data_IF_430955015845
#
_entry.id   IF_430955015845
#
_cell.length_a   1.000
_cell.length_b   1.000
_cell.length_c   1.000
_cell.angle_alpha   90.00
_cell.angle_beta   90.00
_cell.angle_gamma   90.00
#
_symmetry.space_group_name_H-M   'P 1'
#
loop_
_entity.id
_entity.type
_entity.pdbx_description
1 polymer ?
#
# COMPACT_ATOMS: atom_id res chain seq x y z
N UNK A 1 44.06 -54.36 18.67
CA UNK A 1 44.02 -52.85 18.41
C UNK A 1 43.83 -52.15 17.43
N UNK A 2 45.06 -52.91 15.89
CA UNK A 2 45.01 -52.86 14.85
C UNK A 2 43.67 -53.06 13.51
N UNK A 3 42.74 -53.43 14.14
CA UNK A 3 41.26 -54.13 13.59
C UNK A 3 40.36 -52.88 13.89
N UNK A 4 40.30 -52.41 14.71
CA UNK A 4 39.33 -51.03 15.14
C UNK A 4 39.97 -50.10 14.57
N UNK A 5 41.27 -49.57 13.76
CA UNK A 5 41.86 -48.78 13.57
C UNK A 5 41.58 -48.47 11.86
N UNK A 6 41.24 -49.17 11.77
CA UNK A 6 40.59 -49.38 9.84
C UNK A 6 39.63 -49.38 9.79
N UNK A 7 39.10 -49.87 11.14
CA UNK A 7 37.22 -49.34 10.83
C UNK A 7 36.67 -48.07 11.15
N UNK A 8 37.55 -47.37 12.28
CA UNK A 8 37.77 -45.81 12.46
C UNK A 8 38.19 -44.62 11.46
N UNK A 9 39.10 -45.28 10.12
CA UNK A 9 39.22 -44.39 9.33
C UNK A 9 38.54 -44.54 8.42
N UNK A 10 37.79 -45.86 7.79
CA UNK A 10 36.56 -45.94 7.02
C UNK A 10 35.49 -45.41 7.02
N UNK A 11 35.46 -45.31 8.76
CA UNK A 11 33.83 -44.29 9.67
C UNK A 11 34.05 -42.70 9.05
N UNK A 12 35.55 -41.98 9.18
CA UNK A 12 35.88 -40.77 9.14
C UNK A 12 35.71 -40.81 7.84
N UNK A 13 36.14 -41.80 6.50
CA UNK A 13 36.03 -41.53 5.28
C UNK A 13 34.95 -41.33 4.55
N UNK A 14 34.32 -41.85 5.10
CA UNK A 14 32.40 -41.85 4.63
C UNK A 14 31.75 -40.56 5.50
N UNK A 15 31.99 -40.18 6.51
CA UNK A 15 31.40 -38.99 6.97
C UNK A 15 32.67 -38.13 6.24
N UNK A 16 33.64 -37.78 6.04
CA UNK A 16 34.16 -36.32 5.10
C UNK A 16 33.33 -36.63 3.77
N UNK A 17 32.91 -37.82 2.83
CA UNK A 17 32.73 -37.74 1.82
C UNK A 17 30.61 -37.06 1.64
N UNK A 18 30.05 -37.08 3.23
CA UNK A 18 28.68 -36.72 2.99
C UNK A 18 28.92 -35.23 3.61
N UNK A 19 29.51 -34.41 3.72
CA UNK A 19 29.76 -32.97 3.88
C UNK A 19 30.44 -32.66 2.74
N UNK A 20 31.11 -33.23 2.02
CA UNK A 20 31.09 -32.25 0.53
C UNK A 20 29.95 -32.21 -0.68
N UNK A 21 28.49 -33.56 -0.62
CA UNK A 21 27.61 -32.96 -1.39
C UNK A 21 26.47 -32.26 -0.62
N UNK A 22 26.75 -31.89 0.40
CA UNK A 22 25.39 -30.51 1.16
C UNK A 22 26.11 -29.54 0.36
N UNK A 23 27.08 -29.03 -0.70
CA UNK A 23 26.57 -28.03 -1.60
C UNK A 23 25.65 -28.05 -2.49
N UNK A 24 24.60 -28.45 -2.07
CA UNK A 24 23.13 -28.17 -2.69
C UNK A 24 23.41 -26.70 -3.16
N UNK A 25 22.98 -26.68 -4.40
CA UNK A 25 22.52 -25.09 -4.86
C UNK A 25 22.21 -24.79 -3.83
N UNK A 26 22.53 -23.43 -3.07
CA UNK A 26 21.94 -22.61 -2.62
C UNK A 26 21.19 -22.07 -3.71
N UNK A 27 19.68 -21.84 -4.09
CA UNK A 27 18.90 -20.94 -4.41
C UNK A 27 19.43 -20.02 -3.64
N UNK A 28 20.12 -18.92 -4.44
CA UNK A 28 19.86 -17.30 -3.88
C UNK A 28 18.31 -17.33 -3.74
N UNK A 29 17.93 -17.20 -2.32
CA UNK A 29 16.72 -16.52 -2.59
C UNK A 29 16.86 -15.28 -2.64
N UNK A 30 16.32 -14.87 -3.91
CA UNK A 30 15.97 -14.06 -4.90
C UNK A 30 15.80 -12.92 -3.24
N UNK A 31 16.79 -11.67 -3.18
CA UNK A 31 16.65 -10.70 -1.56
C UNK A 31 15.05 -10.44 -2.46
N UNK A 32 14.28 -10.57 -0.97
CA UNK A 32 13.01 -10.10 -0.98
C UNK A 32 12.96 -8.83 -1.77
N UNK A 33 12.82 -8.60 -3.23
CA UNK A 33 12.63 -7.54 -3.18
C UNK A 33 11.86 -6.54 -2.50
N UNK A 34 12.24 -5.35 -2.42
CA UNK A 34 10.96 -4.37 -1.82
C UNK A 34 10.24 -4.27 -2.69
N UNK A 35 9.21 -4.01 -2.06
CA UNK A 35 7.57 -3.61 -2.41
C UNK A 35 7.30 -2.69 -3.60
N UNK A 36 7.76 -1.27 -2.61
CA UNK A 36 8.15 0.07 -3.73
C UNK A 36 8.98 -0.59 -5.32
N UNK A 37 10.20 -1.36 -5.28
CA UNK A 37 11.36 -1.79 -6.40
C UNK A 37 10.07 -2.84 -7.07
N UNK A 38 9.43 -3.65 -6.71
CA UNK A 38 8.09 -3.74 -7.36
C UNK A 38 7.18 -3.16 -8.28
N UNK A 39 6.98 -2.28 -7.05
CA UNK A 39 5.70 -1.37 -7.98
C UNK A 39 6.18 -0.55 -8.61
N UNK A 40 7.25 -0.09 -8.95
CA UNK A 40 7.89 0.62 -10.16
C UNK A 40 8.55 0.17 -11.18
N UNK A 41 8.57 -1.46 -11.39
CA UNK A 41 8.68 -1.98 -12.25
C UNK A 41 7.64 -2.62 -12.95
N UNK A 42 6.70 -2.10 -12.17
CA UNK A 42 4.71 -2.85 -12.57
C UNK A 42 4.98 -1.60 -13.47
N UNK A 43 4.83 -0.49 -12.68
CA UNK A 43 4.60 1.02 -13.82
C UNK A 43 5.16 1.64 -15.24
N UNK A 44 6.72 0.95 -14.99
CA UNK A 44 7.83 1.06 -16.28
C UNK A 44 7.04 0.24 -17.17
N UNK A 45 6.55 -1.56 -17.05
CA UNK A 45 6.54 -2.26 -17.82
C UNK A 45 5.53 -1.85 -18.64
N UNK A 46 4.27 -1.42 -17.97
CA UNK A 46 3.27 -0.75 -18.80
C UNK A 46 2.19 -2.17 -18.95
N UNK A 47 2.65 -3.35 -18.52
CA UNK A 47 1.84 -4.32 -18.99
C UNK A 47 0.53 -4.91 -17.83
N UNK A 48 0.30 -3.87 -16.53
CA UNK A 48 -0.90 -3.62 -15.76
C UNK A 48 -0.64 -5.13 -15.16
N UNK A 49 -1.90 -5.87 -14.96
CA UNK A 49 -2.23 -7.03 -13.84
C UNK A 49 -1.20 -8.47 -14.97
N UNK A 50 -0.85 -8.19 -16.31
CA UNK A 50 -0.13 -9.20 -16.89
C UNK A 50 1.60 -9.34 -15.99
N UNK A 51 1.65 -8.11 -15.56
CA UNK A 51 2.97 -7.95 -14.88
C UNK A 51 3.12 -9.31 -13.80
N UNK A 52 4.19 -10.15 -13.69
CA UNK A 52 4.38 -11.27 -13.18
C UNK A 52 4.44 -10.76 -11.58
N UNK A 53 4.93 -9.88 -11.30
CA UNK A 53 4.88 -9.98 -9.77
C UNK A 53 3.07 -9.04 -9.24
N UNK A 54 2.05 -8.71 -9.69
CA UNK A 54 1.25 -7.79 -9.43
C UNK A 54 0.12 -8.91 -8.73
N UNK A 55 0.14 -10.01 -8.56
CA UNK A 55 -0.24 -11.01 -7.49
C UNK A 55 0.16 -10.60 -6.11
N UNK A 56 1.26 -10.79 -6.14
CA UNK A 56 2.36 -10.56 -4.99
C UNK A 56 2.17 -9.04 -4.49
N UNK A 57 2.30 -7.67 -5.10
CA UNK A 57 1.77 -6.40 -4.86
C UNK A 57 0.78 -6.29 -3.99
N UNK A 58 -0.43 -7.17 -4.78
CA UNK A 58 -1.85 -7.49 -4.36
C UNK A 58 -2.21 -8.17 -3.01
N UNK A 59 -1.20 -9.07 -2.66
CA UNK A 59 -0.97 -9.94 -1.36
C UNK A 59 -0.46 -8.86 -0.37
N UNK A 60 0.35 -8.06 -0.54
CA UNK A 60 0.72 -7.30 0.51
C UNK A 60 0.15 -6.49 1.32
N UNK A 61 -1.12 -5.64 -0.23
CA UNK A 61 -2.01 -4.38 -0.17
C UNK A 61 -3.35 -5.76 1.34
N UNK A 62 -3.61 -6.52 0.52
CA UNK A 62 -4.63 -6.95 1.32
C UNK A 62 -4.07 -7.58 2.85
N UNK A 63 -2.85 -8.08 2.90
CA UNK A 63 -2.13 -8.26 4.79
C UNK A 63 -2.14 -6.85 5.07
N UNK A 64 -1.76 -5.87 4.84
CA UNK A 64 -1.92 -4.60 5.47
C UNK A 64 -3.29 -4.51 5.75
N UNK A 65 -4.76 -4.39 4.55
CA UNK A 65 -6.05 -4.54 5.32
C UNK A 65 -6.51 -5.20 6.03
N UNK A 66 -6.30 -6.74 6.38
CA UNK A 66 -6.23 -7.58 7.56
C UNK A 66 -5.64 -7.25 8.62
N UNK A 67 -4.47 -7.06 8.73
CA UNK A 67 -4.09 -6.77 9.97
C UNK A 67 -4.55 -5.19 10.27
N UNK A 68 -4.93 -4.14 9.82
CA UNK A 68 -5.21 -2.97 10.52
C UNK A 68 -6.45 -3.26 10.87
N UNK A 69 -7.47 -3.96 9.63
CA UNK A 69 -9.21 -3.99 9.92
C UNK A 69 -10.07 -3.27 8.74
N UNK A 70 -8.93 -2.26 8.06
CA UNK A 70 -9.67 -1.46 7.01
C UNK A 70 -10.85 -2.35 5.67
N UNK A 71 -11.79 -1.80 5.50
CA UNK A 71 -12.32 -2.19 4.44
C UNK A 71 -11.81 -2.33 2.97
N UNK A 72 -10.94 -0.84 3.00
CA UNK A 72 -10.00 -1.07 1.63
C UNK A 72 -8.62 -1.25 1.55
N UNK A 73 -7.73 -1.19 1.14
CA UNK A 73 -6.22 -0.85 1.13
C UNK A 73 -6.02 -1.12 -0.68
N UNK A 74 -5.42 0.13 -1.09
CA UNK A 74 -4.84 0.20 -2.41
C UNK A 74 -3.82 1.16 -2.40
N UNK A 75 -3.66 1.55 -3.74
CA UNK A 75 -2.26 2.68 -4.02
C UNK A 75 -2.75 3.20 -5.15
N UNK A 76 -2.63 4.44 -5.36
CA UNK A 76 -2.98 5.41 -6.62
C UNK A 76 -1.64 6.18 -7.27
N UNK A 77 -1.79 5.96 -8.66
CA UNK A 77 -0.43 7.56 -9.14
C UNK A 77 -1.31 8.21 -10.22
N UNK A 78 -0.92 9.14 -10.05
CA UNK A 78 -1.62 10.31 -10.96
C UNK A 78 -1.16 9.86 -12.37
N UNK A 79 -2.50 10.23 -13.36
CA UNK A 79 -2.51 10.15 -14.65
C UNK A 79 -1.81 11.07 -15.25
N UNK A 80 -1.32 10.71 -16.25
CA UNK A 80 -0.44 11.16 -17.52
C UNK A 80 -0.72 10.66 -19.13
N UNK A 81 -1.51 10.75 -19.69
CA UNK A 81 -2.27 10.82 -20.66
C UNK A 81 -3.14 9.60 -20.73
N UNK A 82 -3.32 9.22 -19.43
CA UNK A 82 -4.37 8.26 -19.50
C UNK A 82 -3.87 6.87 -18.87
N UNK A 83 -2.60 7.15 -18.27
CA UNK A 83 -1.71 6.01 -17.87
C UNK A 83 -1.56 6.80 -16.65
N UNK A 84 -0.79 5.35 -15.75
CA UNK A 84 -0.68 5.66 -14.45
C UNK A 84 0.93 6.27 -14.86
N UNK A 85 1.59 7.08 -13.66
CA UNK A 85 2.95 7.88 -14.13
C UNK A 85 3.77 7.82 -12.91
N UNK A 86 4.73 7.54 -12.49
CA UNK A 86 5.71 7.57 -11.52
C UNK A 86 6.27 9.30 -11.32
N UNK A 87 5.85 10.57 -12.23
CA UNK A 87 6.70 11.74 -11.84
C UNK A 87 5.47 12.61 -12.23
N UNK A 88 4.73 13.57 -11.64
CA UNK A 88 3.86 14.75 -11.85
C UNK A 88 4.07 15.98 -11.45
N UNK A 89 3.73 16.70 -12.00
CA UNK A 89 3.37 18.09 -11.41
C UNK A 89 2.20 18.59 -11.05
N UNK A 90 2.21 18.47 -9.74
CA UNK A 90 0.55 18.90 -9.00
C UNK A 90 0.60 19.96 -8.67
N UNK A 91 0.94 20.70 -9.74
CA UNK A 91 0.73 22.32 -10.23
C UNK A 91 -0.73 22.64 -10.58
N UNK A 92 -0.96 21.99 -11.30
CA UNK A 92 -2.28 21.74 -11.61
C UNK A 92 -3.38 20.42 -11.21
N UNK A 93 -4.40 20.24 -11.32
CA UNK A 93 -5.33 19.39 -10.62
C UNK A 93 -5.07 18.37 -11.88
N UNK A 94 -4.44 17.33 -11.35
CA UNK A 94 -4.18 16.12 -12.07
C UNK A 94 -5.41 14.58 -10.93
N UNK A 95 -5.75 14.23 -12.02
CA UNK A 95 -6.15 12.76 -11.91
C UNK A 95 -5.82 11.92 -11.60
N UNK A 96 -5.77 10.77 -10.84
CA UNK A 96 -5.25 9.55 -9.65
C UNK A 96 -6.00 8.52 -10.65
N UNK A 97 -5.08 7.40 -10.75
CA UNK A 97 -6.04 5.94 -11.09
C UNK A 97 -5.41 5.26 -9.82
N UNK A 98 -6.25 4.24 -9.47
CA UNK A 98 -5.77 3.29 -8.71
C UNK A 98 -5.10 1.91 -9.79
N UNK A 99 -3.68 1.12 -9.39
CA UNK A 99 -3.06 0.89 -9.95
C UNK A 99 -2.80 -0.85 -9.52
N UNK A 100 -3.06 -0.64 -8.09
CA UNK A 100 -2.77 -2.03 -7.57
C UNK A 100 -3.99 -2.19 -6.24
N UNK A 101 -4.85 -2.76 -5.72
CA UNK A 101 -5.72 -2.68 -5.39
C UNK A 101 -6.27 -4.46 -4.38
N UNK A 102 -5.87 -4.01 -2.90
CA UNK A 102 -5.95 -5.42 -1.97
C UNK A 102 -7.16 -5.91 -2.38
N UNK A 103 -7.84 -4.89 -2.08
CA UNK A 103 -9.33 -5.35 -1.51
C UNK A 103 -10.30 -5.72 -3.22
N UNK A 104 -10.14 -5.33 -4.27
CA UNK A 104 -10.63 -5.41 -5.29
C UNK A 104 -10.76 -6.69 -6.30
N UNK A 105 -11.85 -6.82 -6.86
CA UNK A 105 -11.26 -7.83 -8.57
C UNK A 105 -10.72 -7.00 -9.51
N UNK A 106 -9.66 -8.09 -10.02
CA UNK A 106 -8.87 -7.67 -10.81
C UNK A 106 -9.02 -6.90 -12.06
N UNK A 107 -10.11 -6.96 -12.48
CA UNK A 107 -10.33 -5.87 -13.71
C UNK A 107 -10.63 -4.37 -12.98
N UNK A 108 -10.28 -3.65 -12.17
CA UNK A 108 -10.20 -2.62 -11.77
C UNK A 108 -8.67 -1.92 -11.85
N UNK A 109 -7.72 -2.32 -12.73
CA UNK A 109 -6.61 -2.11 -13.11
C UNK A 109 -7.09 -0.44 -13.71
N UNK A 110 -6.47 0.87 -12.79
CA UNK A 110 -6.79 2.29 -13.74
C UNK A 110 -7.94 2.48 -13.29
N UNK A 111 -8.71 2.17 -12.67
CA UNK A 111 -9.85 3.14 -12.17
C UNK A 111 -9.60 4.35 -11.77
N UNK A 112 -10.26 5.48 -12.78
CA UNK A 112 -10.16 7.25 -12.41
C UNK A 112 -10.75 7.23 -11.20
N UNK A 113 -10.26 7.50 -10.28
CA UNK A 113 -10.66 8.34 -8.95
C UNK A 113 -10.73 10.24 -9.10
N UNK A 114 -11.16 10.68 -10.40
CA UNK A 114 -10.33 11.92 -10.03
C UNK A 114 -9.55 12.72 -9.65
N UNK A 115 -9.51 13.95 -9.79
CA UNK A 115 -8.55 14.95 -8.74
C UNK A 115 -9.14 15.18 -6.85
N UNK A 116 -8.42 14.97 -5.82
CA UNK A 116 -8.94 15.37 -4.78
C UNK A 116 -7.33 15.83 -4.24
N UNK A 117 -7.84 16.79 -3.38
CA UNK A 117 -6.91 17.68 -2.55
C UNK A 117 -5.75 16.58 -1.93
N UNK A 118 -6.22 15.58 -1.12
CA UNK A 118 -5.71 14.62 -0.01
C UNK A 118 -4.46 14.00 -1.00
N UNK A 119 -5.00 13.27 -2.00
CA UNK A 119 -4.30 12.81 -3.52
C UNK A 119 -2.74 13.96 -3.44
N UNK A 120 -2.65 15.24 -3.68
CA UNK A 120 -2.15 16.06 -3.90
C UNK A 120 -1.18 16.45 -3.05
N UNK A 121 -1.53 16.44 -1.53
CA UNK A 121 -0.95 16.35 -0.38
C UNK A 121 -0.42 15.60 0.04
N UNK A 122 -0.83 13.83 -0.26
CA UNK A 122 0.36 12.76 -0.04
C UNK A 122 1.31 12.55 -1.16
N UNK A 123 0.87 12.97 -2.92
CA UNK A 123 2.03 13.14 -3.54
C UNK A 123 2.79 13.84 -3.54
N UNK A 124 2.80 15.06 -2.82
CA UNK A 124 3.85 16.20 -2.35
C UNK A 124 4.45 15.99 -1.15
N UNK A 125 4.25 14.70 -0.58
CA UNK A 125 4.99 14.13 0.75
C UNK A 125 4.21 14.36 2.12
N UNK A 126 3.14 14.25 2.21
CA UNK A 126 2.54 14.84 3.72
C UNK A 126 1.19 13.95 3.50
N UNK A 127 1.20 12.82 4.47
CA UNK A 127 -0.09 11.81 4.47
C UNK A 127 -1.10 12.95 4.82
N UNK A 128 -2.31 12.63 4.30
CA UNK A 128 -3.39 13.19 4.58
C UNK A 128 -4.84 12.58 4.88
N UNK A 129 -5.61 13.14 5.58
CA UNK A 129 -6.76 12.23 5.27
C UNK A 129 -8.41 12.95 5.02
N UNK A 130 -9.19 12.16 3.84
CA UNK A 130 -10.34 12.66 3.53
C UNK A 130 -10.76 13.81 4.31
N UNK A 131 -12.08 14.62 4.47
CA UNK A 131 -12.60 15.69 4.70
C UNK A 131 -13.70 15.43 5.60
N UNK A 132 -14.32 14.34 4.96
CA UNK A 132 -15.51 13.22 5.38
C UNK A 132 -15.42 12.29 5.35
N UNK A 133 -16.45 11.49 6.32
CA UNK A 133 -16.85 10.12 5.85
C UNK A 133 -17.41 9.94 4.37
N UNK A 134 -17.46 8.59 4.13
CA UNK A 134 -18.46 7.99 2.81
C UNK A 134 -18.77 6.62 2.80
N UNK A 135 -20.30 6.51 2.55
CA UNK A 135 -20.44 5.41 2.87
C UNK A 135 -21.03 4.38 1.36
N UNK A 136 -20.41 3.17 2.03
CA UNK A 136 -20.47 1.79 1.02
C UNK A 136 -21.31 0.97 1.52
N UNK A 137 -20.96 -0.41 0.73
CA UNK A 137 -21.49 -1.90 1.14
C UNK A 137 -20.95 -2.34 2.58
N UNK A 138 -19.90 -1.82 2.93
CA UNK A 138 -19.13 -1.98 4.26
C UNK A 138 -19.86 -1.30 5.34
N UNK A 139 -20.58 0.31 5.38
CA UNK A 139 -20.77 1.02 6.13
C UNK A 139 -20.12 2.16 5.53
N UNK A 140 -19.60 2.93 7.29
CA UNK A 140 -19.39 4.59 7.11
C UNK A 140 -17.79 4.20 6.77
N UNK A 141 -16.90 4.56 5.93
CA UNK A 141 -15.35 4.62 6.01
C UNK A 141 -15.10 6.14 6.05
N UNK A 142 -13.75 5.97 6.27
CA UNK A 142 -13.09 7.49 6.37
C UNK A 142 -11.48 6.89 5.80
N UNK A 143 -11.17 7.89 4.20
CA UNK A 143 -10.22 7.37 3.40
C UNK A 143 -8.97 8.34 4.28
N UNK A 144 -7.66 7.67 4.55
CA UNK A 144 -6.67 8.01 4.14
C UNK A 144 -5.43 7.59 3.66
N UNK A 145 -4.73 8.78 2.99
CA UNK A 145 -3.55 9.16 2.18
C UNK A 145 -2.26 9.23 2.85
N UNK A 146 -1.03 8.50 2.08
CA UNK A 146 0.12 8.96 2.65
C UNK A 146 1.32 7.98 1.86
N UNK A 147 2.15 9.06 1.49
CA UNK A 147 3.51 9.14 0.30
C UNK A 147 3.65 7.41 0.39
N UNK A 148 4.32 6.69 -0.71
CA UNK A 148 5.07 5.71 -0.50
C UNK A 148 6.25 5.89 -1.36
N UNK A 149 7.35 5.96 -0.80
CA UNK A 149 8.70 6.38 -1.03
C UNK A 149 9.47 5.00 -2.07
N UNK A 150 10.32 5.71 -3.25
CA UNK A 150 10.84 5.07 -3.85
C UNK A 150 12.53 4.78 -3.59
N UNK A 151 13.50 4.19 -4.27
CA UNK A 151 15.44 4.20 -3.68
C UNK A 151 15.78 5.73 -3.79
N UNK A 152 15.28 6.20 -4.36
CA UNK A 152 16.00 7.86 -4.76
C UNK A 152 14.81 8.85 -3.64
N UNK A 153 14.32 8.31 -3.09
CA UNK A 153 13.72 8.92 -1.93
C UNK A 153 12.20 9.62 -2.76
N UNK A 154 12.03 9.86 -3.22
CA UNK A 154 10.44 10.13 -3.99
C UNK A 154 9.71 9.59 -3.90
N UNK A 155 8.03 10.27 -4.11
CA UNK A 155 7.25 9.63 -4.10
C UNK A 155 6.95 8.63 -5.02
N UNK A 156 6.78 7.73 -5.42
CA UNK A 156 6.20 6.84 -6.37
C UNK A 156 4.58 6.16 -6.16
N UNK A 157 4.05 6.09 -5.44
CA UNK A 157 2.37 6.14 -5.53
C UNK A 157 2.41 6.56 -3.75
N UNK A 158 0.90 6.82 -3.64
CA UNK A 158 0.08 6.80 -2.26
C UNK A 158 -0.34 5.69 -2.23
N UNK A 159 -0.44 5.58 -0.77
CA UNK A 159 -1.06 4.31 -0.08
C UNK A 159 -2.22 5.24 0.11
N UNK A 160 -3.55 4.76 0.06
CA UNK A 160 -4.74 4.71 0.11
C UNK A 160 -5.31 3.65 1.35
N UNK A 161 -6.28 4.04 2.63
CA UNK A 161 -6.77 3.15 3.51
C UNK A 161 -8.13 4.03 3.88
N UNK A 162 -9.12 3.37 3.85
CA UNK A 162 -10.18 3.09 4.33
C UNK A 162 -10.92 2.39 5.37
N UNK A 163 -10.96 2.91 6.65
CA UNK A 163 -11.19 2.55 8.01
C UNK A 163 -12.48 2.80 8.22
N UNK A 164 -13.34 1.79 8.69
CA UNK A 164 -14.40 2.05 8.88
C UNK A 164 -14.80 3.23 10.18
N UNK A 165 -15.78 3.97 10.42
CA UNK A 165 -15.88 4.90 11.30
C UNK A 165 -17.47 4.97 11.63
N UNK A 166 -18.40 4.27 11.03
CA UNK A 166 -19.71 4.37 11.28
C UNK A 166 -20.12 4.65 13.21
N UNK A 167 -19.86 4.23 13.92
CA UNK A 167 -19.90 4.58 15.12
C UNK A 167 -19.51 5.98 15.67
N UNK A 168 -19.08 6.99 15.19
CA UNK A 168 -18.43 8.00 15.49
C UNK A 168 -19.16 9.20 14.90
N UNK A 169 -19.34 8.41 13.30
CA UNK A 169 -19.69 9.82 12.33
C UNK A 169 -21.54 9.52 12.49
N UNK A 170 -21.86 8.60 13.24
CA UNK A 170 -23.31 8.23 13.59
C UNK A 170 -23.84 9.73 14.10
N UNK A 171 -23.04 10.55 15.30
CA UNK A 171 -23.28 11.36 16.24
C UNK A 171 -22.88 13.01 15.19
N UNK A 172 -22.26 12.46 14.06
CA UNK A 172 -21.68 13.78 13.33
C UNK A 172 -22.22 13.45 11.23
N UNK A 173 -23.50 13.70 11.30
CA UNK A 173 -23.79 13.18 9.69
C UNK A 173 -23.60 14.15 8.64
N UNK A 174 -23.50 15.44 9.76
CA UNK A 174 -22.79 16.55 8.44
C UNK A 174 -21.04 16.45 8.30
N UNK A 175 -20.65 15.83 8.63
CA UNK A 175 -19.29 14.84 8.10
C UNK A 175 -19.18 13.63 7.47
N UNK A 176 -20.56 13.59 7.29
CA UNK A 176 -20.74 12.38 6.06
C UNK A 176 -20.88 13.00 4.86
N UNK A 177 -19.89 12.76 3.70
CA UNK A 177 -19.90 13.82 2.40
C UNK A 177 -21.61 12.83 1.33
N UNK A 178 -22.13 11.92 2.01
CA UNK A 178 -22.92 10.97 1.61
C UNK A 178 -24.54 11.76 1.95
N UNK A 179 -24.34 12.36 3.23
CA UNK A 179 -25.23 13.36 3.88
C UNK A 179 -25.93 14.82 2.56
N UNK A 180 -27.43 14.81 2.09
CA UNK A 180 -27.47 15.92 1.78
C UNK A 180 -27.04 16.96 1.57
N UNK A 181 -27.12 17.19 3.54
CA UNK A 181 -26.67 18.03 3.93
C UNK A 181 -25.55 18.81 3.57
N UNK A 182 -24.42 18.16 3.76
CA UNK A 182 -23.01 17.98 3.38
C UNK A 182 -22.67 18.35 1.77
N UNK A 183 -22.35 19.97 1.80
CA UNK A 183 -22.08 20.59 0.16
C UNK A 183 -20.32 21.02 -0.21
N UNK A 184 -19.61 20.26 0.70
CA UNK A 184 -18.58 20.98 0.97
C UNK A 184 -17.33 20.02 0.78
N UNK A 185 -17.41 18.79 -0.22
CA UNK A 185 -16.38 17.73 -0.25
C UNK A 185 -15.11 18.35 -0.38
N UNK A 186 -14.98 19.37 -1.41
CA UNK A 186 -13.80 19.95 -1.84
C UNK A 186 -13.35 21.53 -1.42
N UNK A 187 -14.66 22.16 -0.70
CA UNK A 187 -14.42 23.26 -0.24
C UNK A 187 -14.25 23.25 1.39
N UNK A 188 -13.20 24.30 1.43
CA UNK A 188 -12.69 24.17 2.98
C UNK A 188 -14.01 24.17 4.00
N UNK A 189 -13.68 23.30 5.24
CA UNK A 189 -14.90 23.29 6.51
C UNK A 189 -14.35 24.55 7.19
N UNK A 190 -14.93 25.70 6.97
CA UNK A 190 -15.60 26.30 7.75
C UNK A 190 -16.28 26.37 9.20
N UNK A 191 -15.23 25.87 10.18
CA UNK A 191 -15.71 25.54 11.12
C UNK A 191 -14.61 24.88 11.91
N UNK A 192 -15.21 25.22 13.13
CA UNK A 192 -13.97 24.01 14.32
C UNK A 192 -14.71 22.49 13.86
N UNK A 193 -13.94 21.94 14.14
CA UNK A 193 -13.82 20.06 13.46
C UNK A 193 -14.16 19.47 14.82
N UNK A 194 -15.14 18.34 15.34
CA UNK A 194 -15.43 18.71 16.35
C UNK A 194 -14.39 17.26 16.80
N UNK A 195 -13.97 17.21 18.20
CA UNK A 195 -12.77 16.65 18.97
C UNK A 195 -12.68 14.92 18.30
N UNK A 196 -13.89 14.12 18.55
CA UNK A 196 -13.81 13.15 17.50
C UNK A 196 -14.37 12.70 16.37
N UNK A 197 -14.45 13.93 15.76
CA UNK A 197 -14.13 13.66 14.03
C UNK A 197 -12.65 14.29 14.52
N UNK A 198 -12.05 14.78 14.46
CA UNK A 198 -10.39 14.80 13.89
C UNK A 198 -9.84 13.98 14.39
N UNK A 199 -9.95 12.93 16.35
CA UNK A 199 -9.69 11.74 16.30
C UNK A 199 -9.58 10.90 15.08
N UNK A 200 -10.96 10.91 14.57
CA UNK A 200 -10.50 10.05 13.80
C UNK A 200 -9.73 10.37 12.22
N UNK A 201 -9.51 11.28 11.67
CA UNK A 201 -9.02 12.35 10.95
C UNK A 201 -7.19 11.61 11.59
N UNK A 202 -6.46 12.48 12.60
CA UNK A 202 -5.47 12.00 13.41
C UNK A 202 -5.14 10.36 13.22
N UNK A 203 -6.07 9.44 13.43
CA UNK A 203 -5.78 7.88 13.55
C UNK A 203 -5.70 7.39 12.13
N UNK A 204 -6.70 7.59 11.71
CA UNK A 204 -6.43 7.33 9.98
C UNK A 204 -5.18 7.34 9.12
N UNK A 205 -4.79 9.13 9.58
CA UNK A 205 -3.94 9.27 8.72
C UNK A 205 -2.46 8.80 9.50
N UNK A 206 -2.42 8.69 10.48
CA UNK A 206 -1.01 8.09 11.20
C UNK A 206 -0.97 6.35 10.85
N UNK A 207 -2.55 5.41 10.51
CA UNK A 207 -2.55 4.43 9.94
C UNK A 207 -1.91 4.01 8.68
N UNK A 208 -1.95 5.19 7.72
CA UNK A 208 -1.70 5.03 6.21
C UNK A 208 -0.45 5.51 6.38
N UNK A 209 0.47 6.13 7.02
CA UNK A 209 1.74 6.55 7.31
C UNK A 209 2.45 5.51 7.56
N UNK A 210 2.07 5.15 8.43
CA UNK A 210 2.61 3.66 9.28
C UNK A 210 2.79 2.50 7.96
N UNK A 211 1.80 2.20 7.53
CA UNK A 211 1.68 1.54 5.96
C UNK A 211 2.41 1.63 5.12
N UNK A 212 2.33 2.83 4.90
CA UNK A 212 3.06 3.34 3.34
C UNK A 212 4.80 3.48 3.51
N UNK A 213 4.74 3.85 5.24
CA UNK A 213 6.79 3.79 5.50
C UNK A 213 7.35 2.30 5.43
N UNK A 214 5.65 1.27 5.71
CA UNK A 214 6.22 -0.54 5.59
C UNK A 214 6.49 -0.67 4.60
N UNK A 215 5.73 -0.25 2.93
CA UNK A 215 5.96 -0.53 1.49
C UNK A 215 7.39 0.48 0.98
N UNK A 216 7.55 1.31 1.76
CA UNK A 216 8.26 2.01 0.93
C UNK A 216 9.48 1.25 1.23
N UNK A 217 10.51 2.28 0.09
CA UNK A 217 11.94 1.46 -0.22
C UNK A 217 12.33 2.22 1.24
N UNK A 218 13.56 0.93 1.78
CA UNK A 218 14.57 1.78 3.26
C UNK A 218 15.83 1.92 3.20
#
# INVERSE_FOLDING_TARGET
MKKYLKLLAVVLTLALAFSVTACGDKEEAAADECWADQYVALIESGEARDFADYDALKEELDKIREECGANYVYVLSPEKDGEPALECDTSDKVDFLITVDGSADPDDWAVNYGWEIQFTEAWDGTPAAARSAWDDEEGQCWSAFAPVYGEDGKVICILGIDYPCGDTIADYPEWNRDDASWNGFEEEITGDVPEAVQAVIDSTTELADKYAKQLSHK
#
